data_IF_709874916470
#
_entry.id   IF_709874916470
#
_cell.length_a   1.000
_cell.length_b   1.000
_cell.length_c   1.000
_cell.angle_alpha   90.00
_cell.angle_beta   90.00
_cell.angle_gamma   90.00
#
_symmetry.space_group_name_H-M   'P 1'
#
loop_
_entity.id
_entity.type
_entity.pdbx_description
1 polymer ?
#
# COMPACT_ATOMS: atom_id res chain seq x y z
N UNK A 1 -12.55 -5.79 -19.30
CA UNK A 1 -12.93 -4.93 -18.39
C UNK A 1 -12.43 -4.25 -17.47
N UNK A 2 -11.41 -3.45 -18.31
CA UNK A 2 -10.62 -2.88 -16.97
C UNK A 2 -10.90 -1.38 -17.43
N UNK A 3 -11.59 -0.54 -16.56
CA UNK A 3 -11.44 1.05 -16.91
C UNK A 3 -10.15 1.81 -15.72
N UNK A 4 -9.14 1.61 -16.92
CA UNK A 4 -8.46 2.69 -16.54
C UNK A 4 -8.66 3.82 -16.41
N UNK A 5 -9.63 4.43 -15.81
CA UNK A 5 -9.75 6.02 -15.63
C UNK A 5 -8.68 6.78 -15.39
N UNK A 6 -8.39 7.75 -16.90
CA UNK A 6 -7.43 8.53 -16.65
C UNK A 6 -8.03 9.34 -15.26
N UNK A 7 -7.02 9.63 -14.08
CA UNK A 7 -7.52 10.99 -13.09
C UNK A 7 -7.16 12.37 -13.40
N UNK A 8 -7.95 12.95 -14.40
CA UNK A 8 -8.07 14.27 -14.35
C UNK A 8 -8.05 15.05 -13.41
N UNK A 9 -6.86 16.23 -13.00
CA UNK A 9 -6.84 16.71 -12.04
C UNK A 9 -8.05 17.65 -11.47
N UNK A 10 -9.04 16.64 -10.71
CA UNK A 10 -9.82 18.04 -9.65
C UNK A 10 -10.63 16.97 -8.30
N UNK A 11 -10.38 17.37 -7.41
CA UNK A 11 -10.32 17.25 -6.24
C UNK A 11 -9.16 16.18 -5.70
N UNK A 12 -8.44 16.81 -5.32
CA UNK A 12 -6.86 15.83 -4.60
C UNK A 12 -7.33 15.59 -3.29
N UNK A 13 -8.32 14.12 -3.32
CA UNK A 13 -8.25 13.56 -2.41
C UNK A 13 -6.45 12.63 -2.43
N UNK A 14 -5.79 12.29 -0.93
CA UNK A 14 -4.80 11.91 -0.84
C UNK A 14 -4.69 10.32 -1.70
N UNK A 15 -3.69 10.09 -2.58
CA UNK A 15 -3.54 8.34 -2.79
C UNK A 15 -3.35 7.75 -1.64
N UNK A 16 -4.35 6.74 -1.84
CA UNK A 16 -4.20 5.80 -0.73
C UNK A 16 -3.35 4.43 -0.90
N UNK A 17 -2.45 4.57 -0.27
CA UNK A 17 -1.59 3.25 0.33
C UNK A 17 -1.48 2.02 0.88
N UNK A 18 -1.67 1.02 0.65
CA UNK A 18 -1.31 -0.30 1.33
C UNK A 18 0.31 -0.34 1.00
N UNK A 19 0.71 -0.39 2.89
CA UNK A 19 2.19 -1.22 3.19
C UNK A 19 2.44 -2.08 3.22
N UNK A 20 2.96 -3.35 2.87
CA UNK A 20 3.72 -4.83 3.58
C UNK A 20 4.79 -4.96 3.78
N UNK A 21 5.17 -5.08 5.01
CA UNK A 21 6.15 -5.44 5.28
C UNK A 21 6.13 -5.78 6.62
N UNK A 22 7.40 -6.86 6.91
CA UNK A 22 7.45 -7.81 8.34
C UNK A 22 8.00 -7.23 9.28
N UNK A 23 9.10 -6.10 9.01
CA UNK A 23 9.81 -5.32 10.25
C UNK A 23 8.83 -4.13 10.76
N UNK A 24 8.55 -4.26 11.86
CA UNK A 24 7.32 -3.15 12.70
C UNK A 24 8.32 -1.70 12.37
N UNK A 25 9.53 -1.90 12.81
CA UNK A 25 10.38 -0.73 12.92
C UNK A 25 11.14 0.14 11.70
N UNK A 26 10.92 -1.02 10.27
CA UNK A 26 10.94 -0.19 9.13
C UNK A 26 9.58 0.47 8.62
N UNK A 27 8.75 -0.38 9.21
CA UNK A 27 7.13 0.12 8.62
C UNK A 27 6.59 1.36 9.24
N UNK A 28 6.77 1.56 10.35
CA UNK A 28 6.87 2.42 11.08
C UNK A 28 7.89 4.02 10.67
N UNK A 29 9.00 3.37 10.12
CA UNK A 29 10.10 4.70 9.43
C UNK A 29 9.41 4.85 8.54
N UNK A 30 9.04 4.42 7.20
CA UNK A 30 8.32 4.38 6.22
C UNK A 30 7.19 5.04 6.26
N UNK A 31 6.06 4.51 7.20
CA UNK A 31 4.93 5.58 7.53
C UNK A 31 5.09 7.05 7.67
N UNK A 32 6.31 7.05 8.70
CA UNK A 32 6.68 8.47 9.15
C UNK A 32 7.27 9.16 7.67
N UNK A 33 8.11 8.72 6.71
CA UNK A 33 8.14 9.48 5.32
C UNK A 33 7.20 9.15 4.51
N UNK A 34 6.41 8.51 4.14
CA UNK A 34 4.61 9.00 3.67
C UNK A 34 4.02 9.82 4.13
N UNK A 35 3.64 10.22 5.51
CA UNK A 35 2.91 11.02 6.14
C UNK A 35 3.20 12.49 6.28
N UNK A 36 4.94 12.80 5.96
CA UNK A 36 5.40 14.32 5.66
C UNK A 36 4.40 14.38 4.15
N UNK A 37 4.08 13.76 3.32
CA UNK A 37 3.68 14.21 1.79
C UNK A 37 2.07 14.37 2.46
N UNK A 38 0.60 15.08 1.99
CA UNK A 38 0.31 15.66 2.22
C UNK A 38 -1.14 14.86 1.00
N UNK A 39 -0.74 14.87 -0.35
CA UNK A 39 -1.04 13.79 -0.68
C UNK A 39 -0.84 12.34 -1.02
N UNK A 40 0.04 11.83 -0.11
CA UNK A 40 -0.36 10.64 0.48
C UNK A 40 -1.22 10.19 1.51
N UNK A 41 -2.16 8.96 1.53
CA UNK A 41 -2.38 8.56 2.92
C UNK A 41 -2.07 7.42 2.94
N UNK A 42 -1.46 6.41 3.91
CA UNK A 42 -1.18 5.14 4.33
C UNK A 42 -3.02 4.35 4.91
N UNK A 43 -3.27 3.29 4.23
CA UNK A 43 -4.72 3.37 4.53
C UNK A 43 -5.00 1.64 5.06
N UNK A 44 -3.75 1.46 5.12
CA UNK A 44 -3.28 -0.43 5.62
C UNK A 44 -1.99 -0.81 5.66
N UNK A 45 -1.64 -1.77 6.67
CA UNK A 45 -0.74 -2.23 7.03
C UNK A 45 -0.88 -4.18 6.90
N UNK A 46 0.07 -4.52 6.18
CA UNK A 46 -0.13 -6.33 5.98
C UNK A 46 1.43 -6.42 6.73
N UNK A 47 1.60 -7.65 7.28
CA UNK A 47 2.91 -8.24 7.72
C UNK A 47 3.52 -9.47 6.95
N UNK A 48 3.03 -9.53 5.39
CA UNK A 48 3.07 -10.75 4.95
C UNK A 48 2.28 -10.30 3.44
N UNK A 49 2.80 -10.94 2.14
CA UNK A 49 1.93 -11.07 1.24
C UNK A 49 0.50 -11.58 0.84
N UNK A 50 0.16 -12.46 1.69
CA UNK A 50 -1.04 -12.95 2.02
C UNK A 50 -2.29 -11.43 2.77
N UNK A 51 -1.60 -11.50 4.03
CA UNK A 51 -2.33 -10.37 4.13
C UNK A 51 -2.48 -8.99 2.97
N UNK A 52 -1.33 -9.10 2.56
CA UNK A 52 -1.39 -7.60 1.38
C UNK A 52 -2.22 -7.87 0.37
N UNK A 53 -2.49 -8.71 -0.43
CA UNK A 53 -3.42 -9.44 -1.69
C UNK A 53 -5.28 -9.09 -0.46
N UNK A 54 -5.11 -9.60 0.54
CA UNK A 54 -6.77 -9.57 1.18
C UNK A 54 -6.78 -8.33 1.25
N UNK A 55 -5.89 -7.54 1.99
CA UNK A 55 -6.24 -6.08 2.38
C UNK A 55 -6.24 -4.95 0.89
N UNK A 56 -5.59 -5.41 -0.08
CA UNK A 56 -5.93 -4.61 -1.59
C UNK A 56 -7.48 -4.73 -2.15
N UNK A 57 -7.42 -5.96 -1.86
CA UNK A 57 -9.02 -6.49 -2.68
C UNK A 57 -10.36 -5.63 -1.91
N UNK A 58 -9.71 -5.63 -0.05
CA UNK A 58 -10.84 -5.12 0.78
C UNK A 58 -10.93 -3.59 0.51
N UNK A 59 -9.49 -2.92 0.67
CA UNK A 59 -9.00 -1.92 0.69
C UNK A 59 -8.99 -0.97 -0.45
N UNK A 60 -8.99 -1.68 -1.80
CA UNK A 60 -9.08 -1.26 -2.77
C UNK A 60 -7.71 0.25 -3.01
N UNK A 61 -6.94 0.00 -2.49
CA UNK A 61 -5.28 1.36 -2.59
C UNK A 61 -5.54 1.57 -3.97
N UNK A 62 -4.78 3.17 -4.09
CA UNK A 62 -4.20 3.67 -5.38
C UNK A 62 -2.77 2.65 -5.77
N UNK A 63 -2.22 2.58 -4.57
CA UNK A 63 -0.96 1.67 -4.66
C UNK A 63 -0.63 0.81 -3.51
N UNK A 64 0.34 -0.13 -3.18
CA UNK A 64 0.88 -1.23 -2.70
C UNK A 64 2.57 -1.03 -2.63
N UNK A 65 2.92 -1.01 -1.39
CA UNK A 65 4.25 -0.58 -1.57
C UNK A 65 4.64 -2.12 -0.80
N UNK A 66 5.32 -2.87 -1.16
CA UNK A 66 5.06 -4.70 -0.66
C UNK A 66 7.13 -4.49 -0.53
N UNK A 67 7.22 -5.48 0.58
CA UNK A 67 8.83 -6.08 0.51
C UNK A 67 8.65 -7.47 -0.26
N UNK A 68 9.71 -7.73 -0.83
CA UNK A 68 10.08 -8.94 -1.55
C UNK A 68 10.19 -10.10 -0.61
N UNK A 69 11.22 -10.02 0.72
CA UNK A 69 11.14 -11.30 1.47
C UNK A 69 10.33 -11.08 3.12
N UNK A 70 9.24 -11.06 2.68
CA UNK A 70 8.52 -12.10 3.80
C UNK A 70 7.80 -12.87 4.01
N UNK A 71 6.88 -13.48 5.36
CA UNK A 71 6.53 -15.02 5.68
C UNK A 71 5.47 -14.81 4.94
N UNK A 72 5.18 -16.45 4.18
CA UNK A 72 3.51 -16.78 4.23
C UNK A 72 3.54 -16.87 3.05
N UNK A 73 3.55 -15.18 2.13
CA UNK A 73 3.84 -15.01 0.45
C UNK A 73 4.54 -13.94 0.70
N UNK A 74 5.50 -14.24 -0.41
CA UNK A 74 6.73 -13.44 -0.69
C UNK A 74 5.65 -12.42 -1.87
N UNK A 75 6.78 -10.93 -1.87
CA UNK A 75 5.84 -10.11 -2.51
C UNK A 75 6.09 -9.90 -4.15
N UNK A 76 6.77 -11.14 -4.38
CA UNK A 76 7.26 -11.30 -5.73
C UNK A 76 5.55 -12.34 -6.47
N UNK A 77 5.04 -13.21 -5.48
CA UNK A 77 4.29 -14.18 -5.46
C UNK A 77 2.89 -13.60 -5.28
N UNK A 78 2.70 -12.54 -4.60
CA UNK A 78 1.42 -11.63 -4.04
C UNK A 78 1.34 -10.91 -5.61
#
# INVERSE_FOLDING_TARGET
>A
MGNRRPRRASARYPYRILVAEDDEAFLDTLEAVLHAHDELAVVGRARNGQEAVEMAEELEPDLVLMDIEMPVLDGVEA
#
